data_IF_967080085366
#
_entry.id   IF_967080085366
#
_cell.length_a   1.000
_cell.length_b   1.000
_cell.length_c   1.000
_cell.angle_alpha   90.00
_cell.angle_beta   90.00
_cell.angle_gamma   90.00
#
_symmetry.space_group_name_H-M   'P 1'
#
loop_
_entity.id
_entity.type
_entity.pdbx_description
1 polymer ?
#
# COMPACT_ATOMS: atom_id res chain seq x y z
N UNK A 1 8.66 7.36 29.44
CA UNK A 1 7.53 7.79 28.58
C UNK A 1 8.54 9.30 27.20
N UNK A 2 9.91 8.93 26.65
CA UNK A 2 10.19 9.99 25.66
C UNK A 2 10.93 9.58 24.79
N UNK A 3 10.85 8.03 23.87
CA UNK A 3 11.38 7.20 23.08
C UNK A 3 10.45 7.58 21.41
N UNK A 4 8.67 7.89 21.54
CA UNK A 4 8.04 7.42 20.95
C UNK A 4 8.08 9.01 20.42
N UNK A 5 7.66 10.26 21.10
CA UNK A 5 7.96 11.30 20.54
C UNK A 5 9.01 11.77 19.90
N UNK A 6 10.43 11.56 19.99
CA UNK A 6 11.50 11.70 19.02
C UNK A 6 11.43 10.87 17.71
N UNK A 7 10.64 9.55 17.81
CA UNK A 7 10.52 9.27 16.20
C UNK A 7 9.33 10.60 15.65
N UNK A 8 8.60 10.28 16.19
CA UNK A 8 6.85 11.28 15.26
C UNK A 8 7.46 12.91 15.11
N UNK A 9 8.41 13.43 15.95
CA UNK A 9 9.39 14.46 15.12
C UNK A 9 9.94 14.54 14.33
N UNK A 10 10.75 13.50 14.06
CA UNK A 10 11.40 13.26 12.77
C UNK A 10 11.09 13.26 11.56
N UNK A 11 9.50 12.25 11.73
CA UNK A 11 8.49 12.03 10.69
C UNK A 11 7.71 13.51 10.39
N UNK A 12 7.68 14.72 11.27
CA UNK A 12 6.82 15.17 10.99
C UNK A 12 6.79 16.23 9.66
N UNK A 13 7.89 16.57 9.26
CA UNK A 13 7.99 17.51 8.08
C UNK A 13 7.65 16.19 7.06
N UNK A 14 7.83 15.47 6.94
CA UNK A 14 7.23 13.80 5.62
C UNK A 14 5.76 13.68 5.89
N UNK A 15 5.33 13.27 6.89
CA UNK A 15 3.64 13.75 7.18
C UNK A 15 2.61 14.87 6.45
N UNK A 16 3.69 16.12 7.01
CA UNK A 16 3.12 17.30 6.05
C UNK A 16 3.00 17.00 4.46
N UNK A 17 3.76 16.79 3.91
CA UNK A 17 4.08 16.67 2.50
C UNK A 17 2.99 15.75 2.17
N UNK A 18 3.01 14.45 3.00
CA UNK A 18 2.02 13.61 2.57
C UNK A 18 0.51 13.83 2.79
N UNK A 19 0.40 14.71 3.79
CA UNK A 19 -1.10 15.44 4.11
C UNK A 19 -1.20 16.18 2.46
N UNK A 20 -0.45 17.17 2.27
CA UNK A 20 -0.57 17.83 1.41
C UNK A 20 -0.98 17.10 -0.28
N UNK A 21 0.28 16.31 -0.29
CA UNK A 21 -0.31 15.46 -0.92
C UNK A 21 -1.83 14.82 -1.64
N UNK A 22 -1.59 14.09 -0.24
CA UNK A 22 -3.05 13.18 -0.88
C UNK A 22 -4.47 13.88 -0.44
N UNK A 23 -4.81 15.54 -0.26
CA UNK A 23 -5.32 16.16 -0.23
C UNK A 23 -5.71 16.53 -1.46
N UNK A 24 -4.54 17.47 -2.51
CA UNK A 24 -4.05 16.82 -3.98
C UNK A 24 -5.04 15.98 -4.73
N UNK A 25 -3.93 14.75 -4.49
CA UNK A 25 -4.84 12.91 -5.13
C UNK A 25 -6.42 13.17 -4.62
N UNK A 26 -6.83 13.09 -3.82
CA UNK A 26 -7.87 12.87 -3.84
C UNK A 26 -9.07 14.25 -4.31
N UNK A 27 -8.60 15.51 -4.29
CA UNK A 27 -9.48 16.43 -4.67
C UNK A 27 -9.37 15.86 -6.69
N UNK A 28 -8.47 15.73 -7.58
CA UNK A 28 -7.82 15.10 -8.65
C UNK A 28 -8.91 13.91 -8.77
N UNK A 29 -9.33 13.05 -7.59
CA UNK A 29 -9.70 11.97 -7.73
C UNK A 29 -11.10 12.38 -7.95
N UNK A 30 -11.86 13.29 -7.35
CA UNK A 30 -13.25 13.73 -6.82
C UNK A 30 -13.56 14.53 -8.19
N UNK A 31 -12.99 15.30 -8.41
CA UNK A 31 -12.88 15.55 -10.00
C UNK A 31 -12.88 14.84 -11.17
N UNK A 32 -11.83 14.06 -11.87
CA UNK A 32 -12.35 13.15 -12.85
C UNK A 32 -12.95 11.61 -12.58
N UNK A 33 -12.99 10.70 -11.44
CA UNK A 33 -13.94 9.72 -11.36
C UNK A 33 -14.74 9.33 -11.89
N UNK A 34 -15.28 8.45 -12.97
CA UNK A 34 -16.37 8.26 -13.72
C UNK A 34 -17.19 7.09 -12.88
N UNK A 35 -18.44 7.54 -11.65
CA UNK A 35 -19.40 7.14 -11.09
C UNK A 35 -19.52 6.04 -11.84
N UNK A 36 -19.93 5.61 -13.10
CA UNK A 36 -20.46 4.17 -13.67
C UNK A 36 -19.40 3.68 -13.89
N UNK A 37 -18.33 3.75 -13.80
CA UNK A 37 -17.18 2.59 -14.22
C UNK A 37 -17.26 2.06 -12.90
N UNK A 38 -17.39 0.25 -13.14
CA UNK A 38 -17.43 -0.34 -11.77
C UNK A 38 -15.73 -0.69 -11.33
N UNK A 39 -14.84 -0.63 -12.81
CA UNK A 39 -13.19 -0.53 -11.97
C UNK A 39 -13.00 0.56 -10.81
N UNK A 40 -13.09 1.74 -11.34
CA UNK A 40 -13.34 2.93 -10.61
C UNK A 40 -14.21 2.76 -9.13
N UNK A 41 -14.86 2.01 -9.17
CA UNK A 41 -15.39 1.30 -7.72
C UNK A 41 -14.70 0.85 -6.55
N UNK A 42 -14.07 -0.34 -7.37
CA UNK A 42 -12.70 -0.66 -6.54
C UNK A 42 -11.47 0.10 -5.93
N UNK A 43 -10.98 1.28 -6.84
CA UNK A 43 -10.38 2.17 -6.52
C UNK A 43 -10.80 3.13 -5.21
N UNK A 44 -12.58 3.86 -5.16
CA UNK A 44 -13.05 4.27 -4.40
C UNK A 44 -12.80 3.48 -3.45
N UNK A 45 -13.35 1.99 -3.38
CA UNK A 45 -13.30 1.53 -2.07
C UNK A 45 -11.62 1.67 -1.47
N UNK A 46 -10.86 1.89 -1.88
CA UNK A 46 -9.39 1.83 -1.04
C UNK A 46 -9.29 3.44 -0.94
N UNK A 47 -9.61 4.18 -1.45
CA UNK A 47 -9.32 5.57 -1.61
C UNK A 47 -9.95 6.22 -0.55
N UNK A 48 -11.74 5.48 -0.34
CA UNK A 48 -12.49 6.33 0.52
C UNK A 48 -12.40 5.67 1.88
N UNK A 49 -12.35 4.31 1.99
CA UNK A 49 -12.02 3.18 3.29
C UNK A 49 -10.06 2.47 3.43
N UNK A 50 -9.42 3.12 3.60
CA UNK A 50 -7.81 2.85 3.31
C UNK A 50 -7.93 2.06 4.95
N UNK A 51 -8.78 2.29 5.61
CA UNK A 51 -8.37 2.28 7.15
C UNK A 51 -8.72 0.64 7.42
N UNK A 52 -10.14 0.07 6.65
CA UNK A 52 -10.38 -1.22 6.66
C UNK A 52 -9.79 -2.05 5.48
N UNK A 53 -8.84 -1.64 4.78
CA UNK A 53 -8.82 -2.49 3.36
C UNK A 53 -6.92 -2.53 3.63
N UNK A 54 -6.58 -1.72 4.34
CA UNK A 54 -4.90 -1.53 3.85
C UNK A 54 -4.70 -0.41 5.10
N UNK A 55 -4.78 -1.08 6.22
CA UNK A 55 -4.99 0.21 7.59
C UNK A 55 -2.97 0.65 7.88
N UNK A 56 -3.31 1.68 7.59
CA UNK A 56 -1.97 1.88 7.99
C UNK A 56 -0.91 3.10 7.07
N UNK A 57 -1.72 2.78 5.90
CA UNK A 57 -1.59 3.65 4.56
C UNK A 57 -2.57 4.08 4.30
N UNK A 58 -2.69 5.93 4.92
CA UNK A 58 -3.59 6.79 4.88
C UNK A 58 -3.85 7.84 4.04
N UNK A 59 -2.27 7.91 3.19
CA UNK A 59 -2.26 9.13 2.05
C UNK A 59 -2.13 8.63 0.74
N UNK A 60 -2.68 9.41 -0.21
CA UNK A 60 -3.14 8.81 -1.64
C UNK A 60 -1.80 9.78 -1.88
N UNK A 61 -0.48 9.09 -2.89
CA UNK A 61 -0.11 9.56 -3.21
C UNK A 61 0.12 9.90 -5.06
N UNK A 62 -0.26 8.78 -5.49
CA UNK A 62 -0.33 8.58 -6.85
C UNK A 62 -1.66 8.16 -7.45
N UNK A 63 -2.15 8.65 -8.49
CA UNK A 63 -2.88 7.99 -9.26
C UNK A 63 -2.88 7.99 -10.52
N UNK A 64 -2.86 6.76 -11.05
CA UNK A 64 -2.57 6.72 -12.74
C UNK A 64 -3.79 6.67 -13.29
N UNK A 65 -3.95 7.53 -14.19
CA UNK A 65 -5.22 7.72 -15.36
C UNK A 65 -5.06 7.51 -16.49
N UNK A 66 -3.75 7.99 -17.43
CA UNK A 66 -3.59 7.89 -18.89
C UNK A 66 -2.39 7.04 -19.48
N UNK A 67 -1.85 6.03 -18.45
CA UNK A 67 -1.12 4.99 -19.16
C UNK A 67 -1.92 3.52 -19.02
N UNK A 68 -2.21 2.92 -20.31
CA UNK A 68 -3.02 2.01 -20.80
C UNK A 68 -2.51 0.99 -19.61
N UNK A 69 -1.09 0.74 -19.24
CA UNK A 69 -0.50 -0.22 -18.36
C UNK A 69 -0.70 0.08 -17.43
N UNK A 70 -1.02 0.82 -17.25
CA UNK A 70 -1.02 1.43 -15.15
C UNK A 70 -2.61 1.86 -14.86
N UNK A 71 -3.46 2.45 -15.56
CA UNK A 71 -5.03 2.94 -15.92
C UNK A 71 -5.28 2.65 -14.57
N UNK A 72 -4.90 1.26 -13.85
CA UNK A 72 -5.90 0.67 -12.45
C UNK A 72 -4.88 1.03 -11.12
N UNK A 73 -3.74 1.69 -11.28
CA UNK A 73 -2.89 1.47 -10.18
C UNK A 73 -2.56 2.44 -9.32
N UNK A 74 -2.94 2.58 -8.32
CA UNK A 74 -3.14 3.88 -6.77
C UNK A 74 -1.51 3.71 -5.95
N UNK A 75 -1.06 4.64 -5.29
CA UNK A 75 -0.18 4.68 -4.34
C UNK A 75 -0.43 5.17 -2.98
N UNK A 76 -0.18 4.33 -2.25
CA UNK A 76 -0.51 4.80 -0.60
C UNK A 76 0.77 5.11 0.40
N UNK A 77 1.05 5.97 1.12
CA UNK A 77 1.68 6.42 1.84
C UNK A 77 1.43 5.76 3.12
N UNK A 78 2.48 5.49 4.32
CA UNK A 78 2.27 5.20 5.72
C UNK A 78 3.04 6.16 6.73
N UNK A 79 2.78 6.35 8.24
CA UNK A 79 3.32 7.45 8.22
C UNK A 79 4.70 7.26 8.71
N UNK A 80 5.13 6.05 8.44
CA UNK A 80 6.26 5.43 8.86
C UNK A 80 7.34 5.60 7.34
N UNK A 81 7.00 6.22 6.91
CA UNK A 81 7.81 6.49 4.73
C UNK A 81 7.71 5.32 4.36
N UNK A 82 6.65 3.71 4.32
CA UNK A 82 6.70 2.92 3.81
C UNK A 82 5.32 3.36 2.91
N UNK A 83 5.44 3.10 1.32
CA UNK A 83 4.62 3.34 0.43
C UNK A 83 4.03 1.84 0.02
N UNK A 84 2.70 1.63 -0.08
CA UNK A 84 2.35 0.76 -0.65
C UNK A 84 1.43 0.73 -2.38
N UNK A 85 2.35 0.11 -3.36
CA UNK A 85 1.30 0.29 -4.78
C UNK A 85 0.61 -1.10 -4.69
N UNK A 86 -0.82 -0.59 -5.18
CA UNK A 86 -1.99 -1.27 -5.54
C UNK A 86 -2.84 -1.38 -7.08
N UNK A 87 -2.25 -2.40 -7.50
CA UNK A 87 -3.01 -2.91 -8.68
C UNK A 87 -4.66 -3.30 -8.71
N UNK A 88 -5.30 -2.62 -9.20
CA UNK A 88 -6.67 -2.77 -9.04
C UNK A 88 -7.44 -3.49 -10.37
N UNK A 89 -7.96 -4.22 -10.07
CA UNK A 89 -9.08 -5.07 -11.42
C UNK A 89 -10.34 -5.67 -10.97
N UNK A 90 -11.36 -5.49 -11.94
CA UNK A 90 -12.38 -6.05 -11.98
C UNK A 90 -12.71 -7.43 -12.76
N UNK A 91 -12.69 -8.35 -11.36
CA UNK A 91 -12.83 -10.03 -11.79
C UNK A 91 -14.19 -10.02 -12.93
N UNK A 92 -14.62 -10.57 -14.21
CA UNK A 92 -15.51 -11.37 -14.61
C UNK A 92 -16.06 -12.44 -13.75
N UNK A 93 -16.46 -12.47 -12.71
CA UNK A 93 -17.01 -13.38 -12.04
C UNK A 93 -18.35 -14.48 -12.36
N UNK A 94 -18.77 -14.68 -13.66
CA UNK A 94 -19.69 -15.48 -14.10
C UNK A 94 -19.41 -17.14 -14.11
N UNK A 95 -20.24 -18.12 -13.93
CA UNK A 95 -19.96 -19.54 -13.54
C UNK A 95 -19.68 -20.28 -14.80
N UNK A 96 -19.14 -21.20 -14.45
CA UNK A 96 -18.70 -22.08 -15.43
C UNK A 96 -17.27 -22.79 -15.79
N UNK A 97 -16.65 -23.51 -16.02
CA UNK A 97 -14.85 -23.64 -16.52
C UNK A 97 -14.27 -23.27 -16.92
N UNK A 98 -15.14 -22.34 -17.46
CA UNK A 98 -14.37 -21.65 -19.05
C UNK A 98 -14.25 -20.56 -17.96
N UNK A 99 -15.16 -19.64 -17.36
CA UNK A 99 -15.08 -18.12 -16.43
C UNK A 99 -14.31 -18.34 -15.48
N UNK A 100 -13.79 -19.53 -14.82
CA UNK A 100 -13.13 -20.15 -14.16
C UNK A 100 -11.63 -19.90 -14.52
N UNK A 101 -11.27 -20.24 -15.25
CA UNK A 101 -10.18 -20.46 -15.83
C UNK A 101 -9.37 -19.44 -16.43
N UNK A 102 -10.58 -17.95 -16.73
CA UNK A 102 -10.38 -16.88 -17.50
C UNK A 102 -9.54 -15.82 -16.32
N UNK A 103 -11.09 -16.46 -14.98
CA UNK A 103 -10.35 -15.38 -13.68
C UNK A 103 -9.12 -16.27 -13.17
N UNK A 104 -8.65 -17.40 -13.25
CA UNK A 104 -7.20 -17.66 -12.77
C UNK A 104 -6.31 -16.45 -13.49
N UNK A 105 -6.16 -17.07 -14.86
CA UNK A 105 -5.46 -15.93 -15.36
C UNK A 105 -5.52 -14.60 -15.15
N UNK A 106 -6.91 -13.87 -14.77
CA UNK A 106 -6.36 -12.71 -14.91
C UNK A 106 -6.13 -12.30 -13.62
N UNK A 107 -6.55 -13.26 -12.71
CA UNK A 107 -5.92 -13.09 -11.27
C UNK A 107 -3.89 -13.65 -11.60
N UNK A 108 -3.76 -13.98 -12.22
CA UNK A 108 -1.83 -14.03 -12.29
C UNK A 108 -1.97 -12.80 -12.90
N UNK A 109 -2.51 -11.76 -14.33
CA UNK A 109 -2.00 -11.10 -15.02
C UNK A 109 -1.62 -9.92 -13.60
N UNK A 110 -2.94 -9.72 -12.89
CA UNK A 110 -3.46 -8.35 -11.73
C UNK A 110 -2.12 -8.65 -10.88
N UNK A 111 -1.51 -10.07 -11.02
CA UNK A 111 -0.24 -10.07 -9.83
C UNK A 111 0.81 -9.39 -10.50
N UNK A 112 0.92 -10.19 -11.51
CA UNK A 112 2.17 -9.39 -12.46
C UNK A 112 2.39 -8.16 -12.89
N UNK A 113 1.12 -7.32 -13.19
CA UNK A 113 0.95 -5.85 -12.92
C UNK A 113 1.45 -5.09 -11.85
N UNK A 114 0.69 -5.70 -10.58
CA UNK A 114 1.21 -5.32 -9.23
C UNK A 114 2.74 -5.47 -8.75
N UNK A 115 3.66 -6.50 -9.85
CA UNK A 115 4.87 -6.37 -9.64
C UNK A 115 5.68 -5.24 -10.42
N UNK A 116 5.25 -5.54 -11.78
CA UNK A 116 5.64 -4.26 -12.12
C UNK A 116 5.34 -2.56 -12.00
N UNK A 117 4.71 -2.71 -11.32
CA UNK A 117 3.97 -1.29 -10.94
C UNK A 117 5.16 -1.41 -9.60
N UNK A 118 5.15 -2.33 -8.55
CA UNK A 118 6.45 -2.08 -7.51
C UNK A 118 7.78 -1.40 -8.22
N UNK A 119 8.47 -2.14 -9.05
CA UNK A 119 9.09 -2.07 -9.53
C UNK A 119 9.64 -0.26 -10.33
N UNK A 120 8.37 -0.18 -11.00
CA UNK A 120 8.13 1.03 -11.60
C UNK A 120 8.39 2.28 -9.81
N UNK A 121 7.46 2.31 -8.85
CA UNK A 121 7.45 2.73 -7.74
C UNK A 121 9.42 2.98 -7.39
N UNK A 122 9.60 1.74 -7.16
CA UNK A 122 11.00 1.70 -6.56
C UNK A 122 11.95 2.71 -7.01
N UNK A 123 11.56 2.69 -8.44
CA UNK A 123 12.47 3.84 -9.57
C UNK A 123 12.07 5.12 -9.56
N UNK A 124 10.80 5.93 -9.25
CA UNK A 124 10.32 7.31 -8.91
C UNK A 124 10.28 7.16 -7.79
N UNK A 125 10.65 6.70 -6.71
CA UNK A 125 9.69 6.98 -5.27
C UNK A 125 10.97 6.50 -4.21
N UNK A 126 12.21 5.41 -4.58
CA UNK A 126 13.03 5.01 -3.96
C UNK A 126 14.05 5.81 -3.17
N UNK A 127 14.21 7.31 -3.39
CA UNK A 127 15.05 8.11 -2.66
C UNK A 127 14.20 8.99 -1.50
N UNK A 128 12.44 8.55 -1.34
CA UNK A 128 11.61 9.42 -0.74
C UNK A 128 11.09 8.90 0.39
N UNK A 129 10.39 7.48 -0.42
CA UNK A 129 10.64 6.12 0.49
C UNK A 129 11.60 5.32 1.26
N UNK A 130 10.94 5.36 2.67
CA UNK A 130 11.80 4.26 2.93
C UNK A 130 11.89 2.62 2.38
N UNK A 131 10.89 2.38 2.17
CA UNK A 131 10.44 0.68 1.51
C UNK A 131 9.03 1.11 0.68
N UNK A 132 8.98 0.12 -0.40
CA UNK A 132 8.24 0.01 -0.96
C UNK A 132 7.52 -1.32 -1.12
N UNK A 133 6.48 -1.55 -0.87
CA UNK A 133 5.91 -3.04 -1.27
C UNK A 133 4.19 -2.64 -2.28
N UNK A 134 4.45 -3.79 -3.01
CA UNK A 134 3.06 -3.87 -3.73
C UNK A 134 2.29 -5.09 -3.57
N UNK A 135 0.96 -4.75 -4.05
CA UNK A 135 -0.18 -5.62 -3.41
C UNK A 135 -1.46 -5.50 -4.93
N UNK A 136 -2.12 -6.71 -5.17
CA UNK A 136 -3.37 -6.98 -6.20
C UNK A 136 -4.12 -6.48 -5.66
N UNK A 137 -5.60 -5.95 -5.64
CA UNK A 137 -7.34 -5.66 -5.07
C UNK A 137 -7.89 -5.87 -6.17
N UNK A 138 -8.74 -7.01 -5.85
CA UNK A 138 -9.70 -7.70 -6.59
C UNK A 138 -11.24 -7.55 -6.55
N UNK A 139 -12.14 -7.31 -7.05
CA UNK A 139 -13.54 -8.17 -6.35
C UNK A 139 -13.95 -9.71 -6.04
N UNK A 140 -12.76 -10.24 -6.36
CA UNK A 140 -12.88 -11.79 -5.84
C UNK A 140 -13.16 -12.07 -4.60
N UNK A 141 -14.56 -12.92 -4.42
CA UNK A 141 -15.23 -13.50 -3.21
C UNK A 141 -14.33 -14.92 -2.82
N UNK A 142 -13.56 -15.59 -4.10
CA UNK A 142 -13.14 -16.71 -3.92
C UNK A 142 -11.75 -16.69 -2.92
N UNK A 143 -11.21 -15.96 -3.41
CA UNK A 143 -9.95 -15.86 -2.19
C UNK A 143 -9.72 -14.43 -1.47
N UNK A 144 -8.56 -14.26 -1.37
CA UNK A 144 -8.12 -13.19 -0.16
C UNK A 144 -8.15 -11.45 -1.69
N UNK A 145 -9.05 -11.02 -1.37
CA UNK A 145 -9.27 -9.48 -1.92
C UNK A 145 -8.07 -8.78 -2.14
N UNK A 146 -6.79 -8.44 -1.12
CA UNK A 146 -5.94 -8.03 -1.48
C UNK A 146 -4.66 -9.13 -1.10
N UNK A 147 -4.10 -9.09 -2.66
CA UNK A 147 -2.98 -9.90 -2.37
C UNK A 147 -1.70 -9.57 -2.63
N UNK A 148 -0.78 -9.80 -1.85
CA UNK A 148 0.40 -9.29 -1.61
C UNK A 148 1.42 -9.60 -2.79
N UNK A 149 2.40 -8.74 -3.29
CA UNK A 149 3.29 -9.68 -4.62
C UNK A 149 4.28 -10.47 -4.25
N UNK A 150 4.36 -10.24 -2.93
CA UNK A 150 5.16 -11.31 -1.71
C UNK A 150 4.89 -11.48 -0.58
N UNK A 151 6.03 -12.55 0.42
CA UNK A 151 5.43 -12.97 1.68
C UNK A 151 6.34 -11.66 2.45
N UNK A 152 7.22 -11.07 2.08
CA UNK A 152 7.66 -9.96 2.70
C UNK A 152 6.89 -8.52 2.58
N UNK A 153 6.34 -8.24 1.84
CA UNK A 153 5.30 -7.28 1.16
C UNK A 153 4.15 -7.53 2.21
N UNK A 154 3.79 -8.92 2.13
CA UNK A 154 2.64 -9.00 3.45
C UNK A 154 2.86 -8.88 4.96
N UNK A 155 4.09 -9.19 5.24
CA UNK A 155 4.64 -9.25 6.83
C UNK A 155 4.81 -7.66 7.25
N UNK A 156 5.52 -6.73 6.15
CA UNK A 156 5.47 -5.50 6.18
C UNK A 156 4.32 -4.98 6.50
N UNK A 157 2.95 -4.58 5.93
CA UNK A 157 1.28 -4.46 5.65
C UNK A 157 1.42 -4.66 6.68
N UNK A 158 1.36 -6.18 7.43
CA UNK A 158 0.90 -6.90 8.67
C UNK A 158 1.42 -5.88 9.82
N UNK A 159 2.89 -5.51 9.74
CA UNK A 159 3.52 -5.26 11.19
C UNK A 159 3.12 -3.38 10.82
N UNK A 160 2.78 -2.71 9.70
CA UNK A 160 2.14 -1.42 9.76
C UNK A 160 0.94 -1.40 10.40
N UNK A 161 -0.29 -2.12 9.47
CA UNK A 161 -1.63 -2.36 10.12
C UNK A 161 -1.97 -3.04 11.66
N UNK A 162 -0.78 -3.32 12.61
CA UNK A 162 -0.80 -3.75 13.72
C UNK A 162 -0.21 -2.04 14.93
N UNK A 163 0.71 -1.47 13.90
CA UNK A 163 1.17 -0.27 14.69
C UNK A 163 0.29 0.58 14.35
N UNK A 164 -0.37 0.88 13.30
CA UNK A 164 -1.75 1.49 12.98
C UNK A 164 -2.98 1.58 14.22
N UNK A 165 -3.43 0.03 14.42
CA UNK A 165 -4.41 -0.45 15.17
C UNK A 165 -3.36 0.10 17.19
N UNK A 166 -2.59 1.01 17.36
CA UNK A 166 -2.42 0.54 18.82
C UNK A 166 -1.48 -0.55 19.47
N UNK A 167 -1.27 -1.50 18.72
CA UNK A 167 -0.42 -2.66 19.41
C UNK A 167 0.63 -2.04 19.51
N UNK A 168 1.18 -1.65 20.92
CA UNK A 168 2.02 -1.62 22.19
C UNK A 168 3.25 -2.58 22.11
N UNK A 169 3.02 -3.71 21.55
CA UNK A 169 3.71 -4.84 21.22
C UNK A 169 5.18 -4.57 20.24
N UNK A 170 4.71 -4.14 19.56
CA UNK A 170 5.29 -4.18 18.00
C UNK A 170 6.78 -2.71 18.32
N UNK A 171 5.86 -1.68 18.74
CA UNK A 171 6.73 -0.71 19.44
C UNK A 171 8.00 -1.26 20.66
N UNK A 172 7.55 -1.60 21.04
CA UNK A 172 8.46 -2.62 22.57
C UNK A 172 9.39 -3.18 21.34
N UNK A 173 8.85 -4.33 20.63
CA UNK A 173 9.76 -5.00 19.56
C UNK A 173 10.97 -4.53 18.55
N UNK A 174 10.66 -3.14 18.03
CA UNK A 174 11.38 -2.41 17.25
C UNK A 174 12.20 -1.41 17.83
N UNK A 175 11.91 -0.56 19.43
CA UNK A 175 12.68 -0.37 20.12
C UNK A 175 13.41 -1.45 20.50
N UNK A 176 13.42 -2.88 20.82
CA UNK A 176 14.19 -3.81 21.29
C UNK A 176 15.31 -4.22 20.06
N UNK A 177 15.00 -4.30 18.80
CA UNK A 177 15.70 -4.37 17.94
C UNK A 177 16.69 -3.65 17.55
N UNK A 178 16.45 -1.78 17.24
CA UNK A 178 17.22 -0.87 17.24
C UNK A 178 18.30 -0.99 18.54
N UNK A 179 18.19 -1.17 19.49
CA UNK A 179 19.19 -1.48 21.23
C UNK A 179 19.82 -2.40 20.55
N UNK A 180 19.35 -3.88 20.46
CA UNK A 180 20.33 -4.76 19.75
C UNK A 180 21.23 -4.33 18.82
N UNK A 181 20.60 -3.40 17.62
CA UNK A 181 21.53 -3.56 16.82
C UNK A 181 22.96 -2.23 17.16
N UNK A 182 22.27 -1.10 17.92
CA UNK A 182 23.26 -0.66 18.66
C UNK A 182 24.04 -1.09 19.49
N UNK A 183 23.58 -1.82 20.04
CA UNK A 183 24.38 -2.88 21.27
C UNK A 183 25.99 -3.68 20.41
N UNK A 184 24.80 -4.68 19.25
CA UNK A 184 26.14 -4.78 18.91
C UNK A 184 27.23 -4.01 17.75
N UNK A 185 26.84 -2.62 17.33
CA UNK A 185 27.80 -1.41 16.55
C UNK A 185 28.71 -0.70 17.89
N UNK A 186 28.32 -0.91 19.11
CA UNK A 186 29.24 -0.64 20.03
C UNK A 186 30.23 -1.36 20.31
N UNK A 187 29.92 -2.86 20.61
CA UNK A 187 30.72 -3.95 21.32
C UNK A 187 31.75 -4.43 19.73
N UNK A 188 31.11 -4.01 18.99
CA UNK A 188 32.42 -4.33 17.66
C UNK A 188 33.86 -3.46 17.71
N UNK A 189 34.58 -2.83 18.79
CA UNK A 189 35.26 -2.37 18.78
C UNK A 189 36.56 -2.79 20.07
#
# INVERSE_FOLDING_TARGET
MYKIDFILDNFTPLISDLKKIDKEKRNEWTQNHDINNSAEGLKSLLINSPITTIPGFNYLIDIHWDNEDRKNSLIFGSDYGIYLTVETQWLNMNHGQRAKRLRDDARIDVKERARRLKEFAIAKYGNVAIKIIGASYTNDNENEKLQFVDNQDKEIARIIGHLYHGGIFIIIFVVLCMLLYFYAISNMK
#
